data_IF_937861652423
#
_entry.id   IF_937861652423
#
_cell.length_a   1.000
_cell.length_b   1.000
_cell.length_c   1.000
_cell.angle_alpha   90.00
_cell.angle_beta   90.00
_cell.angle_gamma   90.00
#
_symmetry.space_group_name_H-M   'P 1'
#
loop_
_entity.id
_entity.type
_entity.pdbx_description
1 polymer ?
#
# COMPACT_ATOMS: atom_id res chain seq x y z
N UNK A 1 3.38 12.73 -52.07
CA UNK A 1 4.35 12.47 -51.25
C UNK A 1 4.12 13.10 -49.47
N UNK A 2 5.05 12.80 -49.37
CA UNK A 2 5.14 12.53 -47.59
C UNK A 2 3.72 12.15 -46.64
N UNK A 3 3.12 11.46 -46.07
CA UNK A 3 4.27 10.69 -44.92
C UNK A 3 4.73 11.26 -43.55
N UNK A 4 3.43 11.43 -42.91
CA UNK A 4 3.65 11.59 -41.59
C UNK A 4 3.32 10.84 -40.39
N UNK A 5 4.41 9.59 -40.07
CA UNK A 5 3.95 8.86 -39.37
C UNK A 5 3.83 9.47 -38.20
N UNK A 6 3.08 9.90 -37.37
CA UNK A 6 3.10 9.85 -35.79
C UNK A 6 3.28 8.63 -34.84
N UNK A 7 4.65 7.73 -34.60
CA UNK A 7 4.61 7.27 -33.61
C UNK A 7 4.92 7.13 -32.51
N UNK A 8 3.44 7.60 -31.95
CA UNK A 8 2.79 7.28 -30.65
C UNK A 8 3.85 6.65 -29.43
N UNK A 9 4.65 6.80 -28.84
CA UNK A 9 4.77 6.00 -27.71
C UNK A 9 4.12 5.13 -27.08
N UNK A 10 3.49 4.34 -27.27
CA UNK A 10 2.73 3.35 -26.40
C UNK A 10 3.06 3.70 -24.74
N UNK A 11 2.82 4.74 -24.43
CA UNK A 11 3.28 4.62 -22.56
C UNK A 11 2.80 2.95 -22.23
N UNK A 12 2.91 2.40 -21.70
CA UNK A 12 2.08 1.28 -20.97
C UNK A 12 1.08 1.97 -19.98
N UNK A 13 0.06 1.46 -20.09
CA UNK A 13 -0.86 2.39 -19.31
C UNK A 13 -1.38 1.72 -17.89
N UNK A 14 -1.56 2.10 -17.05
CA UNK A 14 -1.07 1.38 -15.69
C UNK A 14 -2.52 0.80 -15.03
N UNK A 15 -2.50 -0.78 -15.09
CA UNK A 15 -3.29 -1.11 -14.64
C UNK A 15 -3.43 -1.37 -13.50
N UNK A 16 -4.62 -1.42 -13.04
CA UNK A 16 -5.53 -1.61 -11.65
C UNK A 16 -6.55 -2.87 -11.35
N UNK A 17 -5.98 -3.59 -10.38
CA UNK A 17 -6.74 -4.90 -10.48
C UNK A 17 -8.10 -4.56 -9.81
N UNK A 18 -9.28 -4.91 -10.07
CA UNK A 18 -10.62 -4.42 -9.13
C UNK A 18 -11.17 -5.69 -8.65
N UNK A 19 -11.53 -6.31 -7.53
CA UNK A 19 -12.19 -6.91 -6.98
C UNK A 19 -13.54 -6.82 -6.53
N UNK A 20 -14.66 -7.44 -7.02
CA UNK A 20 -15.80 -7.19 -6.20
C UNK A 20 -16.99 -8.44 -6.69
N UNK A 21 -17.97 -9.09 -6.07
CA UNK A 21 -18.11 -9.71 -6.67
C UNK A 21 -20.21 -9.41 -7.20
N UNK A 22 -20.06 -8.10 -6.60
CA UNK A 22 -21.08 -6.64 -7.11
C UNK A 22 -20.52 -6.54 -9.04
N UNK A 23 -21.30 -7.41 -10.00
CA UNK A 23 -21.22 -6.51 -11.16
C UNK A 23 -21.46 -5.53 -11.60
N UNK A 24 -22.29 -4.69 -10.85
CA UNK A 24 -22.69 -3.29 -11.62
C UNK A 24 -22.26 -3.05 -10.60
N UNK A 25 -21.60 -2.87 -9.29
CA UNK A 25 -20.64 -2.04 -8.54
C UNK A 25 -19.00 -2.22 -9.74
N UNK A 26 -18.43 -3.67 -9.71
CA UNK A 26 -17.31 -3.41 -10.39
C UNK A 26 -17.50 -2.74 -11.86
N UNK A 27 -18.23 -3.10 -12.47
CA UNK A 27 -18.55 -2.64 -14.11
C UNK A 27 -18.73 -0.90 -13.70
N UNK A 28 -19.14 -0.27 -12.87
CA UNK A 28 -18.96 1.02 -12.40
C UNK A 28 -17.47 1.41 -11.86
N UNK A 29 -16.99 0.91 -11.33
CA UNK A 29 -15.37 0.83 -10.85
C UNK A 29 -14.57 0.89 -12.14
N UNK A 30 -15.16 0.21 -12.70
CA UNK A 30 -13.90 -0.33 -13.92
C UNK A 30 -13.98 1.09 -14.81
N UNK A 31 -15.37 1.46 -15.34
CA UNK A 31 -15.59 2.76 -15.99
C UNK A 31 -15.06 3.76 -15.37
N UNK A 32 -14.74 4.13 -14.03
CA UNK A 32 -14.32 5.32 -13.34
C UNK A 32 -13.07 5.41 -13.05
N UNK A 33 -11.95 3.94 -13.03
CA UNK A 33 -10.65 3.58 -12.98
C UNK A 33 -10.41 4.38 -14.64
N UNK A 34 -11.04 4.13 -15.82
CA UNK A 34 -10.75 4.01 -17.11
C UNK A 34 -11.01 5.89 -17.28
N UNK A 35 -12.07 6.46 -17.11
CA UNK A 35 -12.48 7.64 -17.52
C UNK A 35 -10.53 8.26 -16.48
N UNK A 36 -10.55 7.83 -15.36
CA UNK A 36 -8.82 8.34 -15.12
C UNK A 36 -7.74 7.80 -15.37
N UNK A 37 -8.07 7.18 -16.58
CA UNK A 37 -6.64 7.46 -17.39
C UNK A 37 -6.02 5.65 -17.19
N UNK A 38 -6.52 5.21 -16.49
CA UNK A 38 -5.75 3.72 -16.06
C UNK A 38 -6.92 2.52 -16.96
N UNK A 39 -6.26 1.06 -17.08
CA UNK A 39 -6.40 0.27 -17.12
C UNK A 39 -7.17 -0.40 -16.10
N UNK A 40 -8.51 -0.76 -16.21
CA UNK A 40 -8.93 -1.81 -15.42
C UNK A 40 -8.89 -3.28 -15.22
N UNK A 41 -8.66 -4.08 -14.56
CA UNK A 41 -8.64 -5.46 -14.61
C UNK A 41 -9.75 -5.93 -13.43
N UNK A 42 -10.55 -6.11 -13.77
CA UNK A 42 -11.80 -6.56 -13.00
C UNK A 42 -12.08 -8.16 -12.95
N UNK A 43 -12.17 -8.70 -11.86
CA UNK A 43 -12.59 -9.87 -11.51
C UNK A 43 -14.01 -9.90 -10.74
N UNK A 44 -14.32 -11.31 -10.71
CA UNK A 44 -15.78 -11.36 -9.71
C UNK A 44 -15.43 -12.10 -8.62
N UNK A 45 -14.16 -13.05 -8.54
CA UNK A 45 -14.23 -14.07 -7.79
C UNK A 45 -12.40 -13.87 -7.85
N UNK A 46 -11.95 -14.67 -6.65
CA UNK A 46 -10.30 -14.64 -6.07
C UNK A 46 -9.37 -15.43 -7.46
N UNK A 47 -10.12 -16.68 -7.82
CA UNK A 47 -9.33 -17.42 -9.18
C UNK A 47 -9.15 -16.28 -10.20
N UNK A 48 -10.27 -15.63 -10.55
CA UNK A 48 -10.19 -14.73 -11.73
C UNK A 48 -8.97 -13.55 -11.19
N UNK A 49 -9.06 -13.02 -10.09
CA UNK A 49 -8.27 -11.86 -9.99
C UNK A 49 -7.03 -12.37 -9.38
N UNK A 50 -6.39 -13.44 -8.99
CA UNK A 50 -5.37 -14.17 -8.93
C UNK A 50 -4.84 -14.64 -10.28
N UNK A 51 -5.36 -15.04 -11.25
CA UNK A 51 -5.04 -15.30 -12.74
C UNK A 51 -4.96 -13.75 -13.34
N UNK A 52 -5.48 -12.85 -13.25
CA UNK A 52 -5.47 -11.13 -14.05
C UNK A 52 -3.79 -11.01 -13.47
N UNK A 53 -4.01 -11.20 -11.81
CA UNK A 53 -2.42 -11.04 -11.28
C UNK A 53 -1.13 -11.55 -11.68
N UNK A 54 -1.49 -12.71 -12.57
CA UNK A 54 -0.29 -13.54 -12.70
C UNK A 54 -0.06 -13.00 -13.89
N UNK A 55 -0.77 -12.51 -15.07
CA UNK A 55 -0.67 -12.56 -16.30
C UNK A 55 -0.42 -10.82 -16.75
N UNK A 56 -0.77 -10.23 -15.70
CA UNK A 56 -0.61 -8.62 -16.12
C UNK A 56 0.30 -8.38 -14.62
N UNK A 57 0.63 -6.79 -14.66
CA UNK A 57 1.64 -6.26 -13.92
C UNK A 57 0.73 -4.73 -13.02
N UNK A 58 -0.66 -5.28 -12.40
CA UNK A 58 -1.27 -4.35 -11.45
C UNK A 58 -0.17 -3.50 -10.74
N UNK A 59 -0.72 -1.85 -10.87
CA UNK A 59 0.57 -1.18 -10.10
C UNK A 59 -0.33 -1.18 -8.72
N UNK A 60 -2.04 -1.22 -8.71
CA UNK A 60 -2.62 -0.97 -7.39
C UNK A 60 -3.52 -2.26 -7.56
N UNK A 61 -3.93 -3.01 -6.43
CA UNK A 61 -5.09 -3.76 -6.32
C UNK A 61 -6.36 -2.81 -5.18
N UNK A 62 -7.52 -2.94 -5.67
CA UNK A 62 -8.98 -2.34 -5.14
C UNK A 62 -9.51 -4.19 -4.37
N UNK A 63 -9.63 -4.40 -3.67
CA UNK A 63 -10.46 -5.51 -3.14
C UNK A 63 -11.39 -5.58 -2.07
N UNK A 64 -12.88 -5.99 -2.64
CA UNK A 64 -13.79 -6.13 -1.60
C UNK A 64 -13.55 -7.13 -0.40
N UNK A 65 -13.57 -7.03 0.75
CA UNK A 65 -13.75 -7.95 1.91
C UNK A 65 -14.96 -9.15 2.00
N UNK A 66 -15.99 -8.77 1.34
CA UNK A 66 -17.34 -9.54 1.52
C UNK A 66 -17.71 -9.66 0.18
N UNK A 67 -17.22 -10.68 -0.17
CA UNK A 67 -17.40 -11.68 -1.44
C UNK A 67 -18.19 -12.60 -1.05
N UNK A 68 -19.58 -12.61 -1.23
CA UNK A 68 -20.65 -13.40 -0.69
C UNK A 68 -20.73 -15.26 -0.71
N UNK A 69 -19.38 -15.55 -1.56
CA UNK A 69 -19.21 -16.49 -1.73
C UNK A 69 -17.38 -17.11 -1.06
N UNK A 70 -17.00 -16.22 -1.08
CA UNK A 70 -15.60 -16.57 -0.71
C UNK A 70 -15.08 -15.42 0.23
N UNK A 71 -14.01 -15.76 1.27
CA UNK A 71 -13.33 -14.80 2.04
C UNK A 71 -12.61 -14.01 1.14
N UNK A 72 -12.34 -12.45 1.23
CA UNK A 72 -11.71 -11.02 0.99
C UNK A 72 -10.64 -11.44 1.97
N UNK A 73 -10.35 -11.68 3.03
CA UNK A 73 -9.37 -11.75 4.07
C UNK A 73 -8.38 -12.81 2.85
N UNK A 74 -8.91 -14.15 2.34
CA UNK A 74 -8.26 -15.10 2.09
C UNK A 74 -7.56 -14.82 0.84
N UNK A 75 -8.34 -13.52 -0.27
CA UNK A 75 -7.47 -13.22 -1.41
C UNK A 75 -6.69 -12.42 -0.89
N UNK A 76 -6.73 -11.00 0.07
CA UNK A 76 -5.84 -10.19 0.69
C UNK A 76 -4.58 -10.92 0.99
N UNK A 77 -5.00 -12.03 1.75
CA UNK A 77 -3.34 -12.67 1.95
C UNK A 77 -2.61 -13.67 0.73
N UNK A 78 -3.48 -13.97 -0.09
CA UNK A 78 -2.59 -14.58 -1.13
C UNK A 78 -2.23 -13.46 -2.49
N UNK A 79 -2.52 -12.57 -2.48
CA UNK A 79 -2.01 -11.39 -3.15
C UNK A 79 -0.64 -10.95 -2.48
N UNK A 80 -0.78 -10.69 -1.11
CA UNK A 80 0.37 -10.46 -0.42
C UNK A 80 1.58 -11.36 -0.16
N UNK A 81 1.32 -12.73 -0.11
CA UNK A 81 2.38 -13.70 -0.74
C UNK A 81 3.12 -13.59 -1.76
N UNK A 82 2.17 -13.03 -3.13
CA UNK A 82 2.30 -13.09 -4.10
C UNK A 82 3.67 -11.45 -4.43
N UNK A 83 3.15 -10.48 -3.54
CA UNK A 83 3.47 -9.53 -4.07
C UNK A 83 3.53 -8.64 -2.69
N UNK A 84 4.77 -8.44 -2.04
CA UNK A 84 4.68 -7.80 -0.62
C UNK A 84 4.89 -6.67 -1.34
N UNK A 85 5.04 -5.83 -2.47
CA UNK A 85 5.28 -5.09 -2.96
C UNK A 85 3.82 -3.90 -3.81
N UNK A 86 2.99 -4.82 -3.92
CA UNK A 86 1.78 -4.44 -4.46
C UNK A 86 1.05 -3.60 -3.73
N UNK A 87 0.53 -2.11 -3.60
CA UNK A 87 -0.41 -1.58 -2.78
C UNK A 87 -1.89 -2.21 -3.22
N UNK A 88 -2.39 -2.98 -2.01
CA UNK A 88 -4.08 -3.02 -1.48
C UNK A 88 -4.41 -2.45 -1.49
N UNK A 89 -5.84 -2.00 -2.11
CA UNK A 89 -6.86 -0.77 -0.86
C UNK A 89 -8.08 -1.56 -0.96
N UNK A 90 -8.84 -2.44 0.06
CA UNK A 90 -9.83 -2.81 0.40
C UNK A 90 -11.13 -1.76 0.51
N UNK A 91 -12.01 -2.73 -0.10
CA UNK A 91 -13.23 -2.10 0.43
C UNK A 91 -14.08 -2.72 1.40
N UNK A 92 -14.78 -1.92 2.57
CA UNK A 92 -15.03 -3.09 4.00
C UNK A 92 -16.56 -1.90 3.54
N UNK A 93 -17.32 -2.34 4.92
CA UNK A 93 -18.60 -1.95 5.32
C UNK A 93 -18.62 -1.23 6.51
N UNK A 94 -19.38 -0.33 6.68
CA UNK A 94 -19.35 1.03 7.90
C UNK A 94 -19.34 0.13 9.02
N UNK A 95 -19.47 -1.12 9.28
CA UNK A 95 -20.01 -1.74 11.04
C UNK A 95 -18.67 -2.16 11.56
N UNK A 96 -17.75 -2.32 10.99
CA UNK A 96 -16.59 -3.38 10.96
C UNK A 96 -15.34 -2.88 11.22
N UNK A 97 -15.25 -2.10 12.30
CA UNK A 97 -13.76 -1.32 12.77
C UNK A 97 -12.31 -2.48 13.10
N UNK A 98 -13.10 -3.97 13.59
CA UNK A 98 -12.43 -5.21 13.47
C UNK A 98 -12.03 -5.74 12.33
N UNK A 99 -12.43 -5.34 10.83
CA UNK A 99 -12.53 -5.85 9.95
C UNK A 99 -11.70 -4.80 9.00
N UNK A 100 -11.06 -3.86 9.40
CA UNK A 100 -10.43 -2.53 8.82
C UNK A 100 -9.01 -2.78 9.55
N UNK A 101 -9.03 -3.09 10.73
CA UNK A 101 -7.81 -3.12 11.79
C UNK A 101 -7.14 -4.35 11.59
N UNK A 102 -8.25 -5.60 11.43
CA UNK A 102 -7.57 -7.08 10.87
C UNK A 102 -7.24 -6.69 9.53
N UNK A 103 -7.84 -6.68 8.50
CA UNK A 103 -7.19 -6.08 6.27
C UNK A 103 -6.06 -5.67 6.70
N UNK A 104 -5.65 -4.31 7.52
CA UNK A 104 -4.51 -3.87 8.09
C UNK A 104 -3.43 -4.41 8.51
N UNK A 105 -3.62 -5.52 9.46
CA UNK A 105 -2.82 -6.13 10.02
C UNK A 105 -2.26 -7.54 8.82
N UNK A 106 -3.16 -7.92 8.25
CA UNK A 106 -3.21 -8.87 6.95
C UNK A 106 -2.38 -8.00 6.13
N UNK A 107 -1.93 -7.17 5.87
CA UNK A 107 -0.97 -6.46 4.81
C UNK A 107 -1.92 -5.63 3.91
N UNK A 108 -3.12 -5.26 4.24
CA UNK A 108 -3.99 -3.94 3.45
C UNK A 108 -3.14 -2.59 3.84
N UNK A 109 -2.82 -1.72 2.77
CA UNK A 109 -2.34 -0.69 2.44
C UNK A 109 -3.10 0.26 2.80
N UNK A 110 -4.28 0.11 2.41
CA UNK A 110 -5.36 1.25 2.81
C UNK A 110 -6.58 0.60 2.82
N UNK A 111 -8.03 1.69 3.53
CA UNK A 111 -9.18 1.24 3.35
C UNK A 111 -9.95 2.04 2.80
N UNK A 112 -11.09 1.98 2.04
CA UNK A 112 -12.54 2.56 1.93
C UNK A 112 -13.61 1.92 2.76
N UNK A 113 -14.68 2.86 3.12
CA UNK A 113 -15.83 2.41 3.83
C UNK A 113 -17.18 2.44 2.69
N UNK A 114 -17.60 1.70 2.56
CA UNK A 114 -19.01 1.41 1.49
C UNK A 114 -19.72 1.95 2.46
N UNK A 115 -21.00 3.10 2.04
CA UNK A 115 -20.80 3.65 0.61
C UNK A 115 -19.71 4.70 0.63
N UNK A 116 -18.62 4.65 -0.65
CA UNK A 116 -17.69 5.85 -0.50
C UNK A 116 -18.10 6.49 -1.80
N UNK A 117 -17.64 7.60 -1.63
CA UNK A 117 -17.51 8.86 -3.22
C UNK A 117 -16.12 8.51 -4.30
N UNK A 118 -17.02 8.53 -5.15
CA UNK A 118 -15.68 8.40 -6.47
C UNK A 118 -14.80 8.51 -6.39
N UNK A 119 -14.49 9.96 -5.88
CA UNK A 119 -13.39 10.70 -5.88
C UNK A 119 -12.46 10.44 -4.94
N UNK A 120 -13.04 9.96 -3.70
CA UNK A 120 -12.40 9.71 -2.99
C UNK A 120 -11.92 8.34 -2.75
N UNK A 121 -12.43 7.29 -3.41
CA UNK A 121 -11.49 5.96 -4.11
C UNK A 121 -10.52 6.14 -4.94
N UNK A 122 -10.89 7.03 -6.22
CA UNK A 122 -9.93 7.51 -7.22
C UNK A 122 -8.64 8.57 -6.61
N UNK A 123 -8.51 9.48 -5.65
CA UNK A 123 -7.99 9.87 -4.98
C UNK A 123 -6.43 9.11 -4.11
N UNK A 124 -7.34 8.27 -3.58
CA UNK A 124 -6.24 6.53 -3.04
C UNK A 124 -5.79 5.99 -4.19
N UNK A 125 -6.45 5.46 -4.74
CA UNK A 125 -5.92 4.85 -6.20
C UNK A 125 -4.87 5.63 -6.77
N UNK A 126 -4.75 7.07 -7.20
CA UNK A 126 -3.92 7.99 -7.94
C UNK A 126 -2.50 7.98 -6.30
N UNK A 127 -3.15 8.04 -5.95
CA UNK A 127 -1.53 8.47 -4.53
C UNK A 127 -1.20 7.04 -4.57
N UNK A 128 -1.53 6.28 -4.07
CA UNK A 128 -1.05 4.88 -4.13
C UNK A 128 0.07 4.09 -5.84
N UNK A 129 -0.77 4.73 -7.10
CA UNK A 129 -0.44 4.23 -8.47
C UNK A 129 1.04 4.97 -8.64
N UNK A 130 0.81 6.37 -7.86
CA UNK A 130 2.11 7.19 -8.40
C UNK A 130 2.99 7.09 -7.54
N UNK A 131 3.12 6.61 -6.38
CA UNK A 131 4.05 5.78 -5.61
C UNK A 131 4.48 4.95 -6.12
N UNK A 132 3.60 3.81 -6.15
CA UNK A 132 4.69 2.56 -6.92
C UNK A 132 5.06 2.29 -8.48
N UNK A 133 4.63 3.43 -9.00
CA UNK A 133 5.42 4.10 -9.96
C UNK A 133 6.77 4.79 -10.23
N UNK A 134 6.76 6.20 -9.28
CA UNK A 134 7.01 6.27 -8.59
C UNK A 134 8.45 5.80 -8.75
N UNK A 135 8.43 5.02 -7.96
CA UNK A 135 9.43 3.39 -6.68
C UNK A 135 9.59 2.79 -8.41
N UNK A 136 8.89 2.27 -9.46
CA UNK A 136 9.67 1.97 -10.62
C UNK A 136 10.54 2.82 -11.41
N UNK A 137 10.01 3.89 -11.79
CA UNK A 137 10.84 5.41 -12.54
C UNK A 137 11.88 5.83 -12.01
N UNK A 138 12.00 5.91 -10.95
CA UNK A 138 13.15 6.53 -10.31
C UNK A 138 14.27 5.62 -10.04
N UNK A 139 15.38 6.07 -10.70
CA UNK A 139 16.56 5.11 -10.22
C UNK A 139 16.68 4.33 -9.10
N UNK A 140 16.43 3.02 -8.54
CA UNK A 140 17.51 2.47 -7.77
C UNK A 140 17.33 3.11 -6.17
N UNK A 141 16.93 3.77 -5.20
CA UNK A 141 17.79 4.84 -4.48
C UNK A 141 18.66 4.00 -3.54
N UNK A 142 20.15 4.47 -3.39
CA UNK A 142 20.80 3.76 -2.60
C UNK A 142 20.47 3.50 -1.32
N UNK A 143 21.08 2.09 -1.19
CA UNK A 143 20.86 1.65 0.49
C UNK A 143 21.11 2.75 1.41
N UNK A 144 20.01 2.63 1.77
CA UNK A 144 20.15 3.25 4.02
C UNK A 144 20.67 2.96 4.89
N UNK A 145 21.27 3.24 5.39
CA UNK A 145 22.18 2.05 6.80
C UNK A 145 21.94 3.98 8.01
N UNK A 146 21.46 3.38 8.86
CA UNK A 146 21.43 4.38 9.86
C UNK A 146 21.33 3.34 11.44
N UNK A 147 22.32 3.36 12.26
CA UNK A 147 22.47 2.13 13.50
C UNK A 147 22.34 0.90 12.71
N UNK A 148 21.76 0.07 13.44
CA UNK A 148 21.31 -0.93 13.41
C UNK A 148 20.92 -1.66 12.25
N UNK A 149 20.06 -0.78 11.40
CA UNK A 149 18.88 -0.72 9.75
C UNK A 149 20.24 -0.61 8.86
N UNK A 150 19.97 -1.67 8.31
CA UNK A 150 20.32 -1.56 6.35
C UNK A 150 19.06 -1.65 5.55
N UNK A 151 18.42 -0.68 5.41
CA UNK A 151 17.65 -1.31 4.33
C UNK A 151 17.84 -0.84 2.89
N UNK A 152 17.55 -2.13 2.23
CA UNK A 152 17.56 -2.59 0.99
C UNK A 152 16.54 -1.99 -0.39
N UNK A 153 16.61 -0.68 -1.04
CA UNK A 153 15.57 -0.48 -2.04
C UNK A 153 14.99 -1.34 -3.20
N UNK A 154 16.54 -2.39 -3.53
CA UNK A 154 16.07 -3.22 -4.59
C UNK A 154 15.61 -4.77 -3.95
N UNK A 155 16.03 -4.98 -3.13
CA UNK A 155 15.45 -6.61 -2.38
C UNK A 155 13.75 -6.24 -1.84
N UNK A 156 13.64 -4.83 -1.35
CA UNK A 156 12.87 -4.18 -0.59
C UNK A 156 13.17 -5.11 0.61
N UNK A 157 14.03 -5.32 1.21
CA UNK A 157 14.54 -5.67 2.72
C UNK A 157 15.18 -4.89 3.64
N UNK A 158 14.68 -5.11 5.07
CA UNK A 158 15.30 -4.69 6.06
C UNK A 158 16.59 -5.80 6.71
N UNK A 159 17.63 -5.27 6.66
CA UNK A 159 18.49 -5.89 7.50
C UNK A 159 18.99 -5.32 8.88
N UNK A 160 18.29 -5.67 10.00
CA UNK A 160 18.06 -5.37 11.34
C UNK A 160 18.77 -6.33 11.98
N UNK A 161 20.59 -5.83 12.39
CA UNK A 161 21.48 -6.61 12.94
C UNK A 161 22.01 -7.76 11.61
N UNK A 162 21.74 -7.65 11.24
CA UNK A 162 22.25 -8.28 9.70
C UNK A 162 21.07 -9.76 8.71
N UNK A 163 20.00 -9.73 10.13
CA UNK A 163 18.69 -10.23 10.03
C UNK A 163 17.91 -9.70 8.72
N UNK A 164 17.32 -10.79 7.71
CA UNK A 164 16.77 -9.91 6.47
C UNK A 164 14.98 -10.14 6.97
N UNK A 165 14.36 -8.88 7.09
CA UNK A 165 13.16 -8.99 7.05
C UNK A 165 12.62 -8.27 6.03
N UNK A 166 11.33 -9.04 5.33
CA UNK A 166 10.63 -8.23 4.26
C UNK A 166 9.50 -7.30 4.56
N UNK A 167 9.40 -6.04 4.09
CA UNK A 167 8.59 -5.07 4.19
C UNK A 167 7.43 -5.20 2.70
N UNK A 168 6.30 -4.61 3.41
CA UNK A 168 5.63 -4.45 2.43
C UNK A 168 6.38 -2.78 1.62
N UNK A 169 5.14 -2.26 0.71
CA UNK A 169 5.65 -1.04 0.09
C UNK A 169 5.49 -0.20 1.21
N UNK A 170 4.34 -0.06 1.70
CA UNK A 170 3.68 1.11 2.30
C UNK A 170 4.99 1.02 3.95
N UNK A 171 4.83 0.07 4.49
CA UNK A 171 5.93 -0.32 5.46
C UNK A 171 7.44 0.41 5.35
N UNK A 172 8.01 -0.44 4.16
CA UNK A 172 9.21 0.25 3.54
C UNK A 172 9.48 1.92 3.57
N UNK A 173 8.55 2.15 3.44
CA UNK A 173 8.27 3.65 2.90
C UNK A 173 7.97 4.27 4.29
N UNK A 174 7.57 3.68 5.15
CA UNK A 174 7.43 4.45 6.30
C UNK A 174 8.96 4.59 7.45
N UNK A 175 9.23 3.18 7.15
CA UNK A 175 10.86 3.06 7.60
C UNK A 175 11.96 3.75 7.20
N UNK A 176 11.59 3.95 6.06
CA UNK A 176 12.80 4.80 4.91
C UNK A 176 12.56 6.35 5.60
N UNK A 177 11.34 6.70 5.58
CA UNK A 177 11.00 8.16 6.05
C UNK A 177 11.96 8.22 7.74
N UNK A 178 11.19 7.90 8.68
CA UNK A 178 11.39 7.39 9.86
C UNK A 178 13.19 7.82 9.99
N UNK A 179 14.11 6.10 9.08
CA UNK A 179 15.51 6.54 9.18
C UNK A 179 15.54 7.80 8.55
N UNK A 180 15.23 8.83 7.70
CA UNK A 180 16.17 9.76 7.16
C UNK A 180 15.74 10.95 8.12
N UNK A 181 14.93 11.11 8.78
CA UNK A 181 14.64 11.88 10.46
C UNK A 181 14.69 10.93 11.71
N UNK A 182 15.69 10.28 11.65
CA UNK A 182 16.27 9.12 12.98
C UNK A 182 16.30 10.36 14.02
N UNK A 183 15.76 9.78 15.82
CA UNK A 183 16.19 11.07 16.42
C UNK A 183 15.41 11.71 16.70
N UNK A 184 14.53 12.49 15.31
CA UNK A 184 13.65 13.53 15.57
C UNK A 184 12.09 13.23 15.45
N UNK A 185 11.38 13.80 16.35
CA UNK A 185 9.93 13.29 16.03
C UNK A 185 9.45 13.95 14.82
N UNK A 186 8.70 13.14 14.29
CA UNK A 186 7.87 13.60 13.20
C UNK A 186 6.68 12.94 13.21
N UNK A 187 5.94 14.07 12.79
CA UNK A 187 4.63 14.50 13.33
C UNK A 187 3.54 13.30 12.52
N UNK A 188 2.47 12.63 13.02
CA UNK A 188 1.75 11.93 12.48
C UNK A 188 1.28 12.27 11.15
N UNK A 189 0.60 13.24 10.93
CA UNK A 189 0.30 14.35 9.39
C UNK A 189 1.22 14.49 8.81
N UNK A 190 2.67 14.55 9.35
CA UNK A 190 3.45 13.99 7.75
C UNK A 190 3.75 12.92 7.52
N UNK A 191 4.06 11.66 8.70
CA UNK A 191 4.47 10.36 7.88
C UNK A 191 2.86 10.21 7.16
N UNK A 192 1.42 10.61 7.43
CA UNK A 192 0.68 10.19 6.95
C UNK A 192 0.73 10.69 5.11
N UNK A 193 1.18 12.28 5.12
CA UNK A 193 1.08 12.50 3.86
C UNK A 193 2.43 12.05 3.11
N UNK A 194 3.66 11.69 3.85
CA UNK A 194 4.49 11.30 2.72
C UNK A 194 4.31 9.77 2.35
N UNK A 195 4.04 8.78 3.34
CA UNK A 195 3.90 7.36 2.48
C UNK A 195 2.23 7.04 2.44
N UNK A 196 1.20 7.80 2.12
CA UNK A 196 -0.16 7.85 1.43
C UNK A 196 -0.52 8.85 1.08
N UNK A 197 0.04 10.04 1.20
CA UNK A 197 -0.63 11.62 0.09
C UNK A 197 -1.83 12.28 0.46
N UNK A 198 -2.62 11.60 1.80
CA UNK A 198 -3.41 12.13 2.19
C UNK A 198 -3.01 11.80 3.96
N UNK A 199 -3.91 12.73 4.76
CA UNK A 199 -4.07 13.02 5.97
C UNK A 199 -5.37 13.08 6.86
N UNK A 200 -5.98 12.51 6.30
CA UNK A 200 -7.47 12.66 6.65
C UNK A 200 -7.50 11.51 8.05
N UNK A 201 -8.48 11.25 8.50
CA UNK A 201 -9.34 10.57 9.55
C UNK A 201 -8.61 9.27 9.10
N UNK A 202 -9.17 8.69 8.37
CA UNK A 202 -8.72 7.05 7.98
C UNK A 202 -7.31 6.89 8.07
N UNK A 203 -6.31 7.83 7.76
CA UNK A 203 -5.13 7.66 7.54
C UNK A 203 -4.27 8.15 8.48
N UNK A 204 -5.08 8.43 9.65
CA UNK A 204 -4.22 8.72 11.34
C UNK A 204 -4.39 6.72 11.64
N UNK A 205 -5.36 5.88 11.58
CA UNK A 205 -5.55 4.47 11.75
C UNK A 205 -4.69 3.82 10.82
N UNK A 206 -4.67 3.80 9.71
CA UNK A 206 -3.40 3.14 8.51
C UNK A 206 -2.36 3.82 9.06
N UNK A 207 -1.60 4.81 9.66
CA UNK A 207 -0.16 4.79 10.27
C UNK A 207 -0.16 4.43 11.45
N UNK A 208 -1.05 4.41 12.32
CA UNK A 208 -1.30 3.34 13.61
C UNK A 208 -0.97 1.77 13.63
N UNK A 209 -1.59 0.96 12.54
CA UNK A 209 -1.88 0.11 12.32
C UNK A 209 -0.42 -0.46 11.53
N UNK A 210 0.03 0.24 10.65
CA UNK A 210 1.46 -0.50 10.13
C UNK A 210 2.45 0.14 10.56
N UNK A 211 2.65 0.89 11.66
CA UNK A 211 3.43 0.77 12.49
C UNK A 211 3.26 -0.14 13.98
N UNK A 212 2.62 -0.58 14.37
CA UNK A 212 2.10 -1.89 14.78
C UNK A 212 2.79 -3.18 14.41
N UNK A 213 2.34 -3.41 12.96
CA UNK A 213 3.01 -4.43 12.38
C UNK A 213 4.54 -4.21 11.93
N UNK A 214 4.86 -2.95 11.95
CA UNK A 214 6.28 -2.84 11.56
C UNK A 214 7.14 -2.99 12.70
N UNK A 215 7.24 -2.64 13.98
CA UNK A 215 7.00 -2.71 15.15
C UNK A 215 7.09 -4.48 15.66
N UNK A 216 6.29 -5.37 15.25
CA UNK A 216 6.33 -6.88 15.33
C UNK A 216 7.49 -7.72 14.67
N UNK A 217 7.32 -6.72 13.19
CA UNK A 217 8.58 -7.45 11.98
C UNK A 217 10.01 -7.20 13.06
N UNK A 218 10.25 -6.00 13.65
CA UNK A 218 11.32 -5.72 14.44
C UNK A 218 11.52 -6.18 15.52
N UNK A 219 10.74 -7.04 15.81
CA UNK A 219 10.16 -7.31 17.62
C UNK A 219 10.79 -6.26 18.35
N UNK A 220 9.76 -5.33 17.81
CA UNK A 220 9.34 -3.83 18.60
C UNK A 220 8.43 -4.13 19.25
N UNK A 221 7.51 -5.25 19.94
CA UNK A 221 6.06 -5.05 19.76
C UNK A 221 6.02 -5.32 21.40
N UNK A 222 6.79 -5.10 22.26
CA UNK A 222 7.10 -5.21 23.97
C UNK A 222 6.58 -3.77 24.47
N UNK A 223 5.97 -3.80 25.67
CA UNK A 223 5.80 -2.28 26.54
C UNK A 223 6.81 -1.50 26.33
N UNK A 224 8.28 -2.09 26.14
CA UNK A 224 9.13 -0.91 25.72
C UNK A 224 9.36 -0.77 24.39
N UNK A 225 9.15 0.05 23.73
CA UNK A 225 9.31 0.31 22.28
C UNK A 225 10.84 0.81 22.23
N UNK A 226 11.37 0.10 21.24
CA UNK A 226 12.93 -0.06 21.35
C UNK A 226 13.52 0.74 20.48
N UNK A 227 12.69 0.83 19.09
CA UNK A 227 13.28 1.00 17.93
C UNK A 227 11.93 2.72 17.36
N UNK A 228 10.82 1.76 17.69
CA UNK A 228 9.95 3.36 16.80
C UNK A 228 8.96 3.60 18.25
N UNK A 229 9.45 5.22 18.55
CA UNK A 229 8.34 5.67 19.60
C UNK A 229 7.42 6.26 19.31
N UNK A 230 6.25 6.35 19.76
CA UNK A 230 5.41 7.31 19.62
C UNK A 230 5.03 8.07 20.70
N UNK A 231 5.32 9.63 20.30
CA UNK A 231 5.10 10.49 20.86
C UNK A 231 3.75 11.11 20.98
N UNK A 232 3.05 10.46 22.38
CA UNK A 232 1.83 10.67 22.19
C UNK A 232 1.16 12.65 21.87
N UNK A 233 0.29 12.68 21.05
CA UNK A 233 -0.47 13.82 20.82
C UNK A 233 0.41 14.51 19.48
N UNK A 234 1.60 13.85 19.35
CA UNK A 234 2.70 14.26 18.05
C UNK A 234 2.99 13.82 17.30
N UNK A 235 3.59 12.29 17.15
CA UNK A 235 4.44 11.71 16.02
C UNK A 235 4.80 11.01 16.45
N UNK A 236 5.89 9.75 15.37
CA UNK A 236 6.52 8.84 15.88
C UNK A 236 8.30 9.41 15.82
N UNK A 237 9.35 8.77 16.44
CA UNK A 237 10.76 8.99 16.59
C UNK A 237 11.38 7.29 16.30
N UNK A 238 12.07 7.85 15.39
CA UNK A 238 13.07 6.08 15.28
C UNK A 238 14.13 6.45 16.35
N UNK A 239 15.08 5.68 17.16
CA UNK A 239 16.03 5.31 17.42
C UNK A 239 16.79 3.98 16.95
N UNK A 240 17.48 4.05 15.74
CA UNK A 240 18.05 3.13 15.16
C UNK A 240 18.97 2.18 16.07
N UNK A 241 19.29 2.52 17.08
CA UNK A 241 20.14 1.68 18.25
C UNK A 241 21.57 2.04 17.37
N UNK A 242 22.66 1.62 18.29
CA UNK A 242 23.64 2.10 18.41
C UNK A 242 24.74 0.97 17.76
#
# INVERSE_FOLDING_TARGET
>A
MVGGGGGGAGGRRIEILLVDDDQVLLDLLAFIVEQAGFTPLAATDPAGAISLFERSDPVVAVVDLNLRRWDGFDLLADLRRRSAALPIIVLTARNSEDDKVRALDMGADDYVVKPFGHRELLARIRAHARRASGDRAAGVPPVLEVGSFRLDPRERLLYLDGVPTRLTGTEFRLLQYLMRHSDSVVPTEAVAKHVWGFNDEPARDVVRVTVHRLRRKLGDDGERQRFIHTVPGVGLRLHPGS
#
